data_IF_141001855854
#
_entry.id   IF_141001855854
#
_cell.length_a   1.000
_cell.length_b   1.000
_cell.length_c   1.000
_cell.angle_alpha   90.00
_cell.angle_beta   90.00
_cell.angle_gamma   90.00
#
_symmetry.space_group_name_H-M   'P 1'
#
loop_
_entity.id
_entity.type
_entity.pdbx_description
1 polymer ?
#
# COMPACT_ATOMS: atom_id res chain seq x y z
N UNK A 1 1.80 -47.78 -37.36
CA UNK A 1 2.28 -48.39 -35.58
C UNK A 1 4.14 -47.43 -36.27
N UNK A 2 4.95 -46.68 -35.39
CA UNK A 2 4.58 -46.04 -34.30
C UNK A 2 4.22 -44.39 -34.48
N UNK A 3 3.60 -43.31 -33.84
CA UNK A 3 3.15 -42.86 -32.53
C UNK A 3 4.23 -42.31 -31.61
N UNK A 4 4.34 -40.79 -31.82
CA UNK A 4 4.72 -40.34 -30.26
C UNK A 4 4.47 -38.13 -31.34
N UNK A 5 2.72 -38.49 -31.08
CA UNK A 5 2.82 -37.64 -29.91
C UNK A 5 2.92 -36.17 -30.17
N UNK A 6 1.96 -35.32 -30.24
CA UNK A 6 1.69 -33.84 -29.60
C UNK A 6 2.10 -33.40 -28.93
N UNK A 7 3.15 -32.78 -28.95
CA UNK A 7 3.65 -31.42 -27.56
C UNK A 7 2.54 -30.26 -28.00
N UNK A 8 1.80 -30.32 -27.36
CA UNK A 8 0.45 -29.15 -27.55
C UNK A 8 1.49 -28.40 -26.35
N UNK A 9 2.22 -27.72 -26.07
CA UNK A 9 2.77 -26.84 -25.16
C UNK A 9 0.90 -25.86 -24.63
N UNK A 10 0.07 -26.54 -24.23
CA UNK A 10 -0.62 -25.72 -23.36
C UNK A 10 0.26 -24.55 -22.34
N UNK A 11 0.16 -23.41 -22.18
CA UNK A 11 -0.21 -22.20 -21.32
C UNK A 11 -0.35 -21.53 -22.14
N UNK A 12 -1.14 -20.87 -22.15
CA UNK A 12 -1.91 -19.69 -22.04
C UNK A 12 -1.07 -19.09 -20.86
N UNK A 13 -0.84 -17.75 -20.94
CA UNK A 13 0.11 -17.13 -19.66
C UNK A 13 -0.94 -16.66 -18.63
N UNK A 14 -1.94 -17.47 -17.82
CA UNK A 14 -2.79 -17.15 -16.78
C UNK A 14 -1.60 -16.80 -15.60
N UNK A 15 -1.12 -15.52 -15.09
CA UNK A 15 -0.70 -14.83 -14.55
C UNK A 15 -2.03 -14.64 -13.37
N UNK A 16 -2.38 -15.58 -13.01
CA UNK A 16 -3.49 -15.61 -11.73
C UNK A 16 -3.11 -15.79 -10.98
N UNK A 17 -2.40 -15.12 -10.14
CA UNK A 17 -2.31 -14.86 -8.52
C UNK A 17 -3.11 -15.77 -7.42
N UNK A 18 -3.39 -17.42 -7.70
CA UNK A 18 -4.22 -17.40 -6.76
C UNK A 18 -4.30 -17.68 -5.34
N UNK A 19 -5.13 -16.67 -4.83
CA UNK A 19 -5.16 -16.23 -3.40
C UNK A 19 -5.43 -17.86 -2.75
N UNK A 20 -5.01 -18.77 -3.04
CA UNK A 20 -4.91 -19.94 -1.86
C UNK A 20 -4.19 -20.28 -0.99
N UNK A 21 -3.19 -19.78 -0.49
CA UNK A 21 -2.30 -19.83 0.46
C UNK A 21 -2.69 -19.08 1.42
N UNK A 22 -3.05 -18.98 2.51
CA UNK A 22 -3.28 -18.42 3.77
C UNK A 22 -1.74 -17.97 4.59
N UNK A 23 -0.57 -18.29 3.77
CA UNK A 23 0.42 -18.32 4.37
C UNK A 23 0.96 -16.39 4.85
N UNK A 24 0.12 -15.95 3.86
CA UNK A 24 -0.03 -14.40 3.83
C UNK A 24 -0.71 -13.87 5.00
N UNK A 25 -1.45 -14.46 5.63
CA UNK A 25 -2.05 -13.68 7.01
C UNK A 25 -1.20 -13.80 8.16
N UNK A 26 -0.11 -14.83 8.14
CA UNK A 26 0.80 -15.09 8.86
C UNK A 26 2.48 -14.00 8.64
N UNK A 27 2.86 -13.59 8.04
CA UNK A 27 3.69 -12.47 7.26
C UNK A 27 3.95 -10.91 8.82
N UNK A 28 2.59 -10.95 9.34
CA UNK A 28 3.10 -10.13 10.39
C UNK A 28 3.54 -10.49 11.28
N UNK A 29 3.91 -12.03 11.37
CA UNK A 29 4.80 -12.46 12.95
C UNK A 29 6.13 -13.16 12.34
N UNK A 30 6.46 -13.35 11.40
CA UNK A 30 7.81 -13.90 11.29
C UNK A 30 8.76 -12.81 11.21
N UNK A 31 9.47 -12.33 12.23
CA UNK A 31 10.88 -12.21 12.15
C UNK A 31 11.47 -12.80 13.48
N UNK A 32 12.34 -13.91 12.19
CA UNK A 32 13.08 -14.86 13.25
C UNK A 32 14.24 -15.14 12.09
N UNK A 33 15.64 -14.42 12.47
CA UNK A 33 16.80 -14.11 12.12
C UNK A 33 17.16 -15.81 11.36
N UNK A 34 17.77 -16.20 10.31
CA UNK A 34 18.86 -17.16 10.01
C UNK A 34 19.78 -16.56 8.94
N UNK A 35 20.93 -16.49 9.20
CA UNK A 35 21.91 -15.75 8.78
C UNK A 35 22.47 -16.83 7.82
N UNK A 36 21.96 -17.60 6.37
CA UNK A 36 22.96 -17.63 5.31
C UNK A 36 21.72 -17.57 3.96
N UNK A 37 22.68 -17.06 3.26
CA UNK A 37 22.09 -16.82 1.71
C UNK A 37 20.35 -16.17 1.82
N UNK A 38 21.27 -14.73 1.30
CA UNK A 38 19.56 -14.19 0.64
C UNK A 38 20.43 -13.51 -0.66
N UNK A 39 21.05 -14.41 -1.79
CA UNK A 39 20.89 -13.75 -3.17
C UNK A 39 19.75 -14.75 -3.97
N UNK A 40 18.92 -13.72 -3.76
CA UNK A 40 17.93 -13.95 -4.76
C UNK A 40 17.28 -12.28 -4.84
N UNK A 41 17.73 -12.07 -6.01
CA UNK A 41 17.67 -10.40 -6.70
C UNK A 41 15.79 -10.80 -6.61
N UNK A 42 15.07 -10.03 -5.71
CA UNK A 42 13.52 -9.48 -5.76
C UNK A 42 14.08 -7.95 -5.57
N UNK A 43 14.27 -7.60 -6.69
CA UNK A 43 13.80 -6.09 -6.28
C UNK A 43 12.32 -5.86 -5.90
N UNK A 44 12.50 -5.66 -4.63
CA UNK A 44 10.97 -5.43 -4.43
C UNK A 44 9.74 -4.49 -5.03
N UNK A 45 9.56 -5.32 -5.94
CA UNK A 45 9.04 -4.71 -6.93
C UNK A 45 7.73 -4.10 -6.77
N UNK A 46 7.84 -2.64 -6.96
CA UNK A 46 6.85 -1.81 -5.81
C UNK A 46 5.69 -1.49 -6.69
N UNK A 47 4.67 -1.61 -6.03
CA UNK A 47 3.32 -1.57 -6.78
C UNK A 47 2.87 -0.36 -7.52
N UNK A 48 2.86 -1.13 -9.10
CA UNK A 48 2.39 0.11 -9.65
C UNK A 48 1.47 0.33 -10.51
N UNK A 49 -0.02 -0.47 -9.46
CA UNK A 49 -1.48 -0.24 -10.14
C UNK A 49 -1.33 0.61 -9.90
N UNK A 50 -3.21 1.25 -10.68
CA UNK A 50 -3.25 2.38 -10.31
C UNK A 50 -3.99 2.83 -9.03
N UNK A 51 -4.33 2.24 -7.81
CA UNK A 51 -4.52 2.28 -6.82
C UNK A 51 -3.43 2.12 -6.26
N UNK A 52 -2.48 1.23 -5.98
CA UNK A 52 -1.08 1.81 -5.70
C UNK A 52 -0.78 2.85 -5.67
N UNK A 53 -0.43 3.89 -6.82
CA UNK A 53 -0.36 4.89 -6.88
C UNK A 53 -1.49 6.36 -7.01
N UNK A 54 -2.40 6.05 -6.47
CA UNK A 54 -3.99 6.58 -6.01
C UNK A 54 -3.28 7.03 -4.56
N UNK A 55 -3.18 5.75 -3.35
CA UNK A 55 -2.69 6.07 -2.29
C UNK A 55 -1.47 6.57 -2.02
N UNK A 56 -0.38 6.28 -2.95
CA UNK A 56 0.77 6.75 -2.47
C UNK A 56 0.67 8.22 -2.55
N UNK A 57 -0.08 8.48 -3.37
CA UNK A 57 -0.48 10.35 -3.97
C UNK A 57 -0.98 10.98 -2.90
N UNK A 58 -1.89 10.12 -2.34
CA UNK A 58 -3.38 10.86 -0.96
C UNK A 58 -1.94 10.60 0.21
N UNK A 59 -0.92 9.75 0.57
CA UNK A 59 -0.15 10.12 1.19
C UNK A 59 1.17 11.16 1.05
N UNK A 60 1.44 10.94 -0.23
CA UNK A 60 2.70 12.35 -0.33
C UNK A 60 1.62 13.71 0.22
N UNK A 61 0.50 13.95 -0.44
CA UNK A 61 -0.30 15.31 -0.23
C UNK A 61 -0.12 15.68 1.33
N UNK A 62 0.08 14.62 2.06
CA UNK A 62 -0.21 14.79 3.21
C UNK A 62 1.26 15.03 4.43
N UNK A 63 2.04 14.60 3.74
CA UNK A 63 3.27 14.57 4.41
C UNK A 63 4.06 16.27 3.68
N UNK A 64 4.74 16.81 4.61
CA UNK A 64 6.09 17.61 4.76
C UNK A 64 7.28 17.31 4.66
N UNK A 65 7.99 17.10 3.37
CA UNK A 65 9.14 16.65 3.15
C UNK A 65 10.30 17.69 3.79
N UNK A 66 9.87 18.70 3.95
CA UNK A 66 11.21 19.63 3.97
C UNK A 66 11.46 19.64 5.89
N UNK A 67 10.56 18.91 6.72
CA UNK A 67 11.01 18.26 7.92
C UNK A 67 11.70 16.82 8.24
N UNK A 68 12.73 16.64 8.63
CA UNK A 68 13.61 15.94 9.11
C UNK A 68 12.42 14.90 10.26
N UNK A 69 12.43 13.58 9.16
CA UNK A 69 11.33 12.46 10.46
C UNK A 69 11.83 12.67 11.65
N UNK A 70 13.49 12.30 11.59
CA UNK A 70 14.00 11.94 12.78
C UNK A 70 13.93 12.95 13.99
N UNK A 71 13.07 14.19 13.45
CA UNK A 71 13.29 16.13 14.16
C UNK A 71 11.90 15.59 14.70
N UNK A 72 11.11 15.55 14.01
CA UNK A 72 9.62 15.70 14.07
C UNK A 72 8.38 14.88 12.88
N UNK A 73 8.54 13.69 13.22
CA UNK A 73 7.94 12.87 12.66
C UNK A 73 6.28 12.96 12.60
N UNK A 74 5.64 13.71 13.49
CA UNK A 74 4.08 14.08 12.81
C UNK A 74 4.18 15.64 12.36
N UNK A 75 5.27 16.27 12.27
CA UNK A 75 5.26 16.83 11.25
C UNK A 75 5.81 17.05 9.71
N UNK A 76 6.23 16.19 9.57
CA UNK A 76 6.71 14.96 8.21
C UNK A 76 5.66 14.34 7.80
N UNK A 77 4.94 13.41 8.59
CA UNK A 77 4.06 12.69 8.85
C UNK A 77 2.74 13.06 7.84
N UNK A 78 2.00 14.61 8.67
CA UNK A 78 0.95 15.13 9.05
C UNK A 78 1.02 16.98 7.97
N UNK A 79 2.03 17.31 8.43
CA UNK A 79 2.29 18.83 8.20
C UNK A 79 1.80 19.31 6.76
N UNK A 80 1.50 18.53 5.99
CA UNK A 80 1.08 19.10 4.79
C UNK A 80 -0.44 19.02 4.91
N UNK A 81 -1.12 17.99 5.82
CA UNK A 81 -2.63 17.88 5.76
C UNK A 81 -2.85 19.68 6.35
N UNK A 82 -1.96 19.66 7.73
CA UNK A 82 -2.35 20.90 8.38
C UNK A 82 -2.07 21.98 7.54
N UNK A 83 -1.59 22.46 6.38
CA UNK A 83 -1.44 23.31 5.74
C UNK A 83 -2.44 23.95 5.15
N UNK A 84 -3.08 21.95 4.64
CA UNK A 84 -4.23 22.46 3.66
C UNK A 84 -5.59 22.42 4.09
N UNK A 85 -6.00 22.15 5.38
CA UNK A 85 -7.29 21.58 5.94
C UNK A 85 -7.53 22.69 7.10
N UNK A 86 -8.22 23.26 7.01
CA UNK A 86 -8.65 24.42 8.03
C UNK A 86 -9.72 23.58 8.62
N UNK A 87 -9.59 24.15 9.89
CA UNK A 87 -10.72 23.56 11.30
C UNK A 87 -11.96 24.28 10.91
N UNK A 88 -13.38 23.70 10.75
CA UNK A 88 -14.59 24.04 10.68
C UNK A 88 -14.83 24.65 11.82
N UNK A 89 -15.74 26.23 11.29
CA UNK A 89 -15.58 27.10 12.85
C UNK A 89 -16.23 26.29 13.57
N UNK A 90 -17.67 25.24 13.39
CA UNK A 90 -18.20 24.58 14.44
C UNK A 90 -17.64 23.92 15.19
N UNK A 91 -16.13 23.17 14.87
CA UNK A 91 -15.43 22.47 15.64
C UNK A 91 -14.34 22.32 15.97
N UNK A 92 -14.14 21.75 17.28
CA UNK A 92 -13.23 22.44 18.06
C UNK A 92 -11.51 21.20 17.24
N UNK A 93 -11.86 20.36 16.81
CA UNK A 93 -11.22 19.84 16.08
C UNK A 93 -10.80 19.03 14.72
N UNK A 94 -9.92 18.57 13.72
CA UNK A 94 -10.15 18.18 12.00
C UNK A 94 -9.33 17.09 11.96
N UNK A 95 -9.27 16.00 12.42
CA UNK A 95 -8.70 15.30 12.27
C UNK A 95 -9.23 14.32 10.90
N UNK A 96 -8.12 13.44 10.07
CA UNK A 96 -8.01 12.90 8.99
C UNK A 96 -9.20 11.75 9.57
N UNK A 97 -9.51 11.27 10.28
CA UNK A 97 -10.68 10.38 10.61
C UNK A 97 -12.16 11.74 10.34
N UNK A 98 -12.18 12.50 11.17
CA UNK A 98 -13.16 13.15 10.98
C UNK A 98 -14.12 13.53 9.61
N UNK A 99 -12.79 13.71 9.02
CA UNK A 99 -12.78 14.39 7.69
C UNK A 99 -13.49 13.23 6.95
N UNK A 100 -12.90 12.21 7.06
CA UNK A 100 -12.99 10.61 6.25
C UNK A 100 -14.72 10.53 6.36
N UNK A 101 -15.16 10.17 7.85
CA UNK A 101 -16.36 10.30 7.89
C UNK A 101 -17.38 11.37 7.97
N UNK A 102 -17.29 12.39 7.87
CA UNK A 102 -17.77 13.38 6.90
C UNK A 102 -18.56 13.46 5.88
N UNK A 103 -16.89 12.76 4.88
CA UNK A 103 -16.96 12.16 3.40
C UNK A 103 -18.09 11.18 3.21
N UNK A 104 -17.76 10.20 3.96
CA UNK A 104 -18.97 9.27 4.25
C UNK A 104 -20.39 9.59 4.29
N UNK A 105 -20.62 10.77 5.27
CA UNK A 105 -22.06 10.54 5.77
C UNK A 105 -22.30 11.68 4.54
N UNK A 106 -21.54 12.75 3.99
CA UNK A 106 -22.35 13.32 2.40
C UNK A 106 -22.50 12.14 1.75
N UNK A 107 -22.10 11.23 1.22
CA UNK A 107 -22.38 10.19 0.16
C UNK A 107 -23.79 9.44 0.96
N UNK A 108 -23.70 9.13 2.13
CA UNK A 108 -24.63 8.16 2.89
C UNK A 108 -26.13 9.23 2.08
N UNK A 109 -26.37 10.48 2.77
CA UNK A 109 -27.52 11.13 2.68
C UNK A 109 -27.85 11.60 0.96
#
# INVERSE_FOLDING_TARGET
IPLAILSLTSALHLKHGAMHDLAWLISMEKSTDDANEISDKDESETCTTDECKLIARAFSETMNTSVNPCDNFYEFACGGWKAKQAIPPYLSSWSRFAHFQSTVESRVR
#
